data_IF_907939504750
#
_entry.id   IF_907939504750
#
_cell.length_a   1.000
_cell.length_b   1.000
_cell.length_c   1.000
_cell.angle_alpha   90.00
_cell.angle_beta   90.00
_cell.angle_gamma   90.00
#
_symmetry.space_group_name_H-M   'P 1'
#
loop_
_entity.id
_entity.type
_entity.pdbx_description
1 polymer ?
#
# COMPACT_ATOMS: atom_id res chain seq x y z
N UNK A 1 14.69 -8.04 -14.52
CA UNK A 1 13.29 -8.30 -14.85
C UNK A 1 11.88 -7.96 -13.76
N UNK A 2 11.35 -7.23 -13.94
CA UNK A 2 10.10 -6.57 -13.12
C UNK A 2 9.39 -7.80 -13.03
N UNK A 3 9.14 -8.17 -11.27
CA UNK A 3 8.13 -9.47 -10.69
C UNK A 3 7.02 -8.50 -10.52
N UNK A 4 6.25 -9.00 -11.26
CA UNK A 4 4.25 -8.11 -11.24
C UNK A 4 3.91 -8.91 -10.23
N UNK A 5 3.12 -8.61 -9.38
CA UNK A 5 2.32 -9.22 -8.06
C UNK A 5 1.33 -8.73 -8.20
N UNK A 6 1.02 -7.55 -8.38
CA UNK A 6 -0.88 -6.90 -8.76
C UNK A 6 -0.96 -5.96 -9.56
N UNK A 7 -2.00 -5.98 -10.73
CA UNK A 7 -2.46 -4.80 -11.77
C UNK A 7 -3.56 -4.82 -11.54
N UNK A 8 -4.43 -3.31 -11.67
CA UNK A 8 -5.13 -2.83 -12.01
C UNK A 8 -5.64 -2.29 -13.25
N UNK A 9 -6.70 -2.36 -13.67
CA UNK A 9 -7.03 -1.63 -14.68
C UNK A 9 -8.16 -0.53 -14.72
N UNK A 10 -8.05 0.59 -15.54
CA UNK A 10 -9.49 1.33 -15.18
C UNK A 10 -9.80 1.76 -16.72
N UNK A 11 -10.40 2.38 -17.21
CA UNK A 11 -11.39 2.04 -18.28
C UNK A 11 -9.86 2.50 -19.59
N UNK A 12 -9.12 3.19 -19.42
CA UNK A 12 -7.85 3.80 -20.54
C UNK A 12 -5.89 3.41 -19.91
N UNK A 13 -6.21 3.05 -18.82
CA UNK A 13 -5.07 3.01 -18.31
C UNK A 13 -5.14 1.78 -17.47
N UNK A 14 -3.68 1.35 -16.98
CA UNK A 14 -3.12 0.27 -16.22
C UNK A 14 -2.16 0.52 -15.15
N UNK A 15 -2.31 -0.31 -13.88
CA UNK A 15 -1.05 0.31 -13.13
C UNK A 15 -0.79 -1.37 -12.59
N UNK A 16 0.45 -1.80 -12.27
CA UNK A 16 1.44 -2.52 -11.31
C UNK A 16 1.93 -2.74 -10.19
N UNK A 17 2.13 -3.48 -9.58
CA UNK A 17 2.96 -3.09 -8.06
C UNK A 17 3.72 -4.55 -8.45
N UNK A 18 4.51 -4.06 -8.41
CA UNK A 18 6.23 -5.33 -8.20
C UNK A 18 6.51 -5.61 -6.96
N UNK A 19 7.23 -6.55 -7.11
CA UNK A 19 7.65 -6.96 -5.46
C UNK A 19 8.45 -6.31 -4.71
N UNK A 20 9.19 -5.51 -5.66
CA UNK A 20 10.27 -4.77 -4.90
C UNK A 20 9.73 -3.05 -4.74
N UNK A 21 8.24 -3.68 -4.87
CA UNK A 21 7.16 -2.26 -4.71
C UNK A 21 7.25 -1.15 -5.53
N UNK A 22 8.04 -1.11 -6.50
CA UNK A 22 8.01 0.04 -7.54
C UNK A 22 6.19 -0.51 -7.88
N UNK A 23 5.57 0.84 -8.39
CA UNK A 23 4.48 1.32 -9.11
C UNK A 23 4.73 1.47 -10.89
N UNK A 24 4.08 0.95 -12.01
CA UNK A 24 4.16 1.27 -12.49
C UNK A 24 2.73 1.66 -13.62
N UNK A 25 2.91 2.91 -14.20
CA UNK A 25 1.86 2.98 -14.76
C UNK A 25 1.66 3.33 -16.51
N UNK A 26 0.79 2.92 -17.01
CA UNK A 26 0.42 3.65 -18.79
C UNK A 26 -0.88 3.51 -19.23
N UNK A 27 -1.12 3.79 -20.52
CA UNK A 27 -2.42 4.33 -20.99
C UNK A 27 -2.58 5.80 -21.04
N UNK A 28 -3.95 6.00 -21.20
CA UNK A 28 -3.97 7.38 -21.14
C UNK A 28 -3.93 7.98 -19.92
N UNK A 29 -3.33 9.66 -20.48
CA UNK A 29 -3.29 10.61 -19.19
C UNK A 29 -3.82 11.75 -19.30
N UNK A 30 -5.31 11.74 -19.85
CA UNK A 30 -6.11 12.96 -19.87
C UNK A 30 -6.63 14.16 -18.61
N UNK A 31 -6.72 12.94 -17.75
CA UNK A 31 -7.01 13.69 -16.29
C UNK A 31 -6.09 13.02 -15.10
N UNK A 32 -4.65 12.94 -15.65
CA UNK A 32 -3.40 12.80 -14.36
C UNK A 32 -3.57 11.57 -14.07
N UNK A 33 -4.29 10.34 -14.34
CA UNK A 33 -4.51 8.94 -14.04
C UNK A 33 -3.42 8.31 -13.90
N UNK A 34 -1.95 8.47 -14.77
CA UNK A 34 -0.84 8.01 -14.36
C UNK A 34 -0.14 8.17 -13.07
N UNK A 35 -0.44 9.33 -13.01
CA UNK A 35 0.24 10.13 -11.30
C UNK A 35 1.75 10.28 -11.79
N UNK A 36 2.27 10.73 -13.16
CA UNK A 36 3.67 10.79 -13.51
C UNK A 36 3.84 12.50 -13.52
N UNK A 37 2.73 13.52 -12.89
CA UNK A 37 2.74 14.82 -13.49
C UNK A 37 1.89 15.23 -14.92
N UNK A 38 1.69 16.75 -14.26
CA UNK A 38 0.97 17.45 -15.14
C UNK A 38 1.06 17.69 -16.62
N UNK A 39 2.67 17.77 -16.98
CA UNK A 39 3.06 17.42 -18.21
C UNK A 39 3.48 16.61 -19.11
N UNK A 40 3.23 15.60 -18.40
CA UNK A 40 3.39 13.91 -18.91
C UNK A 40 2.00 13.27 -19.88
N UNK A 41 1.87 12.83 -21.36
CA UNK A 41 1.43 12.65 -22.38
C UNK A 41 1.11 11.37 -21.62
N UNK A 42 0.02 10.71 -22.32
CA UNK A 42 -0.35 9.25 -22.29
C UNK A 42 0.87 8.40 -22.62
N UNK A 43 1.07 7.56 -21.67
CA UNK A 43 2.11 6.03 -22.01
C UNK A 43 1.59 5.46 -22.57
N UNK A 44 2.20 4.57 -23.92
CA UNK A 44 1.97 3.51 -24.50
C UNK A 44 2.50 2.59 -23.96
N UNK A 45 3.55 2.70 -23.14
CA UNK A 45 4.67 1.68 -22.12
C UNK A 45 4.27 1.89 -20.17
N UNK A 46 4.73 0.78 -19.58
CA UNK A 46 4.89 1.14 -18.45
C UNK A 46 6.06 2.10 -17.91
N UNK A 47 5.19 3.18 -17.17
CA UNK A 47 6.22 4.04 -16.43
C UNK A 47 6.20 3.98 -15.42
N UNK A 48 7.44 4.08 -14.76
CA UNK A 48 7.72 3.90 -12.79
C UNK A 48 7.47 5.32 -12.71
N UNK A 49 6.39 5.27 -11.60
CA UNK A 49 5.73 6.59 -10.66
C UNK A 49 6.78 6.26 -9.72
N UNK A 50 7.79 7.85 -9.82
CA UNK A 50 8.79 8.02 -8.67
C UNK A 50 8.38 8.79 -7.73
N UNK A 51 6.86 9.51 -7.68
CA UNK A 51 7.03 9.85 -6.34
C UNK A 51 6.78 9.30 -5.18
N UNK A 52 6.24 7.66 -5.50
CA UNK A 52 5.74 6.53 -4.79
C UNK A 52 7.41 5.76 -4.03
N UNK A 53 7.92 5.98 -4.49
CA UNK A 53 9.74 5.53 -4.27
C UNK A 53 9.96 5.49 -2.70
N UNK A 54 10.53 4.26 -1.75
CA UNK A 54 10.25 4.29 -0.46
C UNK A 54 8.58 4.16 0.06
N UNK A 55 7.72 3.88 -0.22
CA UNK A 55 6.65 3.37 -0.05
C UNK A 55 6.27 2.56 0.37
N UNK A 56 6.16 1.52 1.41
CA UNK A 56 5.76 -0.27 0.98
C UNK A 56 4.04 0.11 0.58
N UNK A 57 3.83 -0.64 -0.33
CA UNK A 57 2.33 -0.53 -0.83
C UNK A 57 2.19 -2.20 -0.81
N UNK A 58 0.45 -2.14 -0.60
CA UNK A 58 0.04 -3.14 -0.48
C UNK A 58 -1.24 -3.47 -1.34
N UNK A 59 -1.00 -2.02 -1.95
CA UNK A 59 -2.88 -2.67 -3.09
C UNK A 59 -2.27 -1.29 -4.07
N UNK A 60 -2.66 -1.83 -5.45
CA UNK A 60 -2.96 -0.89 -6.37
C UNK A 60 -4.74 -1.18 -6.84
N UNK A 61 -4.94 0.15 -7.33
CA UNK A 61 -6.43 -0.25 -7.42
C UNK A 61 -6.60 1.17 -8.65
N UNK A 62 -7.35 0.96 -9.55
CA UNK A 62 -7.84 1.85 -10.91
C UNK A 62 -9.35 1.45 -10.51
N UNK A 63 -9.97 2.78 -11.23
CA UNK A 63 -11.23 2.93 -11.68
C UNK A 63 -11.20 3.41 -13.23
N UNK A 64 -12.44 4.10 -13.18
CA UNK A 64 -12.63 4.97 -14.53
C UNK A 64 -11.66 6.15 -15.13
N UNK A 65 -11.32 6.93 -14.00
CA UNK A 65 -10.38 7.74 -14.94
C UNK A 65 -9.02 8.16 -13.35
N UNK A 66 -9.31 7.51 -12.30
CA UNK A 66 -8.70 7.68 -11.23
C UNK A 66 -8.17 6.55 -10.64
N UNK A 67 -6.88 6.33 -9.87
CA UNK A 67 -6.25 5.38 -9.54
C UNK A 67 -5.68 6.37 -7.69
N UNK A 68 -5.13 4.48 -7.48
CA UNK A 68 -5.22 4.69 -5.75
C UNK A 68 -3.78 3.36 -5.78
N UNK A 69 -3.01 3.89 -4.16
CA UNK A 69 -2.49 3.26 -3.89
C UNK A 69 -2.82 2.78 -2.43
N UNK A 70 -2.77 1.63 -1.57
CA UNK A 70 -2.87 1.43 -0.56
C UNK A 70 -1.38 1.24 0.35
N UNK A 71 -0.87 1.95 1.22
CA UNK A 71 0.03 1.62 1.84
C UNK A 71 0.00 0.83 2.96
N UNK A 72 0.86 -0.55 3.35
CA UNK A 72 0.91 -1.57 4.62
C UNK A 72 0.31 -0.45 5.98
N UNK A 73 0.80 0.72 5.82
CA UNK A 73 0.22 1.24 7.10
C UNK A 73 -0.88 1.49 7.10
N UNK A 74 -1.86 1.57 5.85
CA UNK A 74 -3.29 1.80 5.66
C UNK A 74 -3.45 3.09 5.33
N UNK A 75 -2.62 3.97 4.74
CA UNK A 75 -2.43 5.35 4.42
C UNK A 75 -3.16 4.93 2.50
N UNK A 76 -4.14 5.47 2.43
CA UNK A 76 -4.66 5.44 0.78
C UNK A 76 -4.09 7.00 0.13
N UNK A 77 -3.22 6.54 -1.35
CA UNK A 77 -2.85 7.95 -1.70
C UNK A 77 -3.89 7.70 -3.12
N UNK A 78 -4.30 8.73 -3.92
CA UNK A 78 -5.43 8.80 -4.63
C UNK A 78 -4.70 9.84 -5.72
N UNK A 79 -5.08 10.01 -7.41
CA UNK A 79 -4.77 11.20 -8.41
C UNK A 79 -5.79 10.43 -9.84
N UNK A 80 -5.50 11.79 -10.26
CA UNK A 80 -6.96 10.73 -11.68
C UNK A 80 -7.74 12.30 -11.48
N UNK A 81 -9.11 11.89 -12.03
CA UNK A 81 -10.05 12.47 -12.17
C UNK A 81 -10.65 12.89 -10.87
N UNK A 82 -11.16 13.52 -10.56
CA UNK A 82 -12.17 13.90 -9.28
C UNK A 82 -12.98 14.71 -9.04
N UNK A 83 -13.78 15.08 -10.39
CA UNK A 83 -15.09 16.30 -10.91
C UNK A 83 -16.41 15.56 -9.41
N UNK A 84 -16.63 14.04 -9.89
CA UNK A 84 -17.44 13.63 -8.67
C UNK A 84 -17.05 13.23 -7.56
N UNK A 85 -15.69 13.86 -7.38
CA UNK A 85 -15.30 13.94 -5.68
C UNK A 85 -15.10 12.16 -5.19
N UNK A 86 -14.46 11.55 -6.05
CA UNK A 86 -13.99 10.08 -6.42
C UNK A 86 -12.53 10.14 -5.49
N UNK A 87 -11.95 10.82 -5.77
CA UNK A 87 -10.63 10.79 -4.54
C UNK A 87 -10.70 11.37 -3.10
N UNK A 88 -11.80 11.84 -2.87
CA UNK A 88 -12.43 12.25 -1.10
C UNK A 88 -11.76 13.16 -0.86
N UNK A 89 -11.15 13.97 -2.03
CA UNK A 89 -10.62 15.20 -1.76
C UNK A 89 -11.24 16.50 -2.29
N UNK A 90 -11.32 17.10 -1.11
CA UNK A 90 -11.56 18.27 -1.25
C UNK A 90 -11.55 20.20 -2.60
N UNK A 91 -12.37 20.29 -2.97
CA UNK A 91 -12.16 21.41 -3.90
C UNK A 91 -10.87 22.96 -3.96
N UNK A 92 -10.96 22.75 -2.64
CA UNK A 92 -9.53 23.43 -2.95
C UNK A 92 -8.49 23.14 -3.13
N UNK A 93 -8.41 22.06 -3.58
CA UNK A 93 -7.09 21.77 -4.50
C UNK A 93 -7.22 22.27 -5.62
N UNK A 94 -6.38 23.39 -6.15
CA UNK A 94 -6.31 24.42 -7.02
C UNK A 94 -7.11 23.62 -8.38
N UNK A 95 -7.34 22.32 -9.26
CA UNK A 95 -7.34 21.56 -10.32
C UNK A 95 -8.57 20.59 -9.75
N UNK A 96 -9.22 20.41 -10.35
CA UNK A 96 -10.28 19.58 -9.91
C UNK A 96 -9.50 18.08 -10.29
N UNK A 97 -8.18 18.03 -10.75
CA UNK A 97 -7.39 16.78 -11.13
C UNK A 97 -6.02 16.63 -10.72
N UNK A 98 -5.90 15.67 -10.45
CA UNK A 98 -4.45 14.91 -9.18
C UNK A 98 -3.19 14.45 -10.45
N UNK A 99 -2.62 15.30 -10.41
CA UNK A 99 -1.69 14.42 -11.93
C UNK A 99 -0.35 13.76 -10.88
N UNK A 100 -0.49 13.70 -9.63
CA UNK A 100 0.29 12.78 -8.69
C UNK A 100 -0.14 12.40 -7.65
N UNK A 101 0.24 11.02 -7.12
CA UNK A 101 -0.35 10.23 -5.98
C UNK A 101 -0.40 11.28 -4.83
N UNK A 102 -1.44 11.74 -3.79
CA UNK A 102 -1.63 12.55 -2.78
C UNK A 102 -2.65 11.76 -2.11
N UNK A 103 -1.98 12.05 -0.48
CA UNK A 103 -2.49 11.34 0.79
C UNK A 103 -3.75 11.89 0.99
N UNK A 104 -4.96 10.80 0.82
CA UNK A 104 -6.22 11.05 1.53
C UNK A 104 -6.33 11.35 3.08
N UNK A 105 -6.07 12.36 3.24
CA UNK A 105 -6.16 12.99 4.34
C UNK A 105 -7.60 12.16 5.49
N UNK A 106 -8.80 12.47 4.55
CA UNK A 106 -9.98 11.65 4.86
C UNK A 106 -9.81 10.68 5.57
N UNK A 107 -9.24 9.42 4.77
CA UNK A 107 -9.15 8.05 4.84
C UNK A 107 -7.97 7.84 6.26
N UNK A 108 -7.09 8.62 6.34
CA UNK A 108 -6.14 8.78 7.49
C UNK A 108 -5.71 7.63 8.65
N UNK A 109 -7.58 7.71 9.08
CA UNK A 109 -7.78 7.54 10.96
C UNK A 109 -8.99 6.21 10.27
N UNK A 110 -8.94 5.86 9.38
CA UNK A 110 -9.92 4.65 9.01
C UNK A 110 -9.45 3.17 9.47
N UNK A 111 -8.55 2.77 9.19
CA UNK A 111 -7.36 1.88 9.17
C UNK A 111 -8.11 1.06 7.48
N UNK A 112 -7.47 1.46 6.39
CA UNK A 112 -8.05 1.05 5.06
C UNK A 112 -7.23 -0.18 5.18
N UNK A 113 -8.13 -1.03 4.89
CA UNK A 113 -7.26 -2.54 4.72
C UNK A 113 -7.46 -3.06 3.26
N UNK A 114 -8.54 -2.16 2.10
CA UNK A 114 -8.74 -2.55 0.62
C UNK A 114 -9.40 -1.30 0.20
N UNK A 115 -8.92 -1.16 -1.23
CA UNK A 115 -9.43 0.05 -2.13
C UNK A 115 -10.06 -0.73 -3.17
N UNK A 116 -11.66 -0.21 -3.47
CA UNK A 116 -12.01 -0.63 -5.03
C UNK A 116 -12.67 0.63 -5.57
N UNK A 117 -12.52 0.07 -6.59
CA UNK A 117 -12.93 1.44 -7.94
C UNK A 117 -14.10 1.21 -8.33
N UNK A 118 -14.94 2.00 -8.82
CA UNK A 118 -15.82 1.90 -9.46
C UNK A 118 -15.30 2.97 -10.88
N UNK A 119 -16.55 3.31 -11.66
CA UNK A 119 -16.58 4.55 -13.15
C UNK A 119 -16.18 6.18 -12.19
N UNK A 120 -17.12 6.69 -11.25
CA UNK A 120 -16.89 7.92 -10.55
C UNK A 120 -17.36 7.22 -9.26
N UNK A 121 -16.92 6.57 -8.59
CA UNK A 121 -16.84 6.39 -6.99
C UNK A 121 -15.90 5.59 -6.66
N UNK A 122 -15.78 5.51 -5.31
CA UNK A 122 -14.87 4.42 -4.61
C UNK A 122 -15.25 3.85 -3.55
N UNK A 123 -15.13 2.40 -2.64
CA UNK A 123 -15.25 2.10 -1.98
C UNK A 123 -13.79 1.67 -1.58
N UNK A 124 -13.56 1.83 0.15
CA UNK A 124 -12.87 1.12 0.94
C UNK A 124 -13.21 0.61 2.26
N UNK A 125 -12.97 -0.46 2.55
CA UNK A 125 -12.62 -1.52 3.38
C UNK A 125 -11.84 -0.91 4.40
N UNK A 126 -12.57 -1.32 5.69
CA UNK A 126 -11.18 -1.25 6.77
C UNK A 126 -10.76 -2.58 7.04
N UNK A 127 -9.62 -2.46 8.31
CA UNK A 127 -9.71 -3.84 9.05
C UNK A 127 -10.49 -4.32 9.91
N UNK A 128 -11.35 -3.51 10.60
CA UNK A 128 -12.48 -3.71 11.41
C UNK A 128 -14.15 -3.95 10.79
N UNK A 129 -13.52 -4.27 9.30
CA UNK A 129 -14.98 -4.60 8.69
C UNK A 129 -15.88 -3.37 8.11
N UNK A 130 -15.59 -2.16 8.38
CA UNK A 130 -16.43 -1.14 8.14
C UNK A 130 -15.90 -0.28 6.52
N UNK A 131 -17.03 -0.69 5.95
CA UNK A 131 -17.06 -0.27 4.31
C UNK A 131 -17.53 1.87 4.20
N UNK A 132 -16.62 2.63 3.87
CA UNK A 132 -16.94 3.83 3.84
C UNK A 132 -16.62 4.04 1.81
N UNK A 133 -17.73 4.49 1.52
CA UNK A 133 -17.83 4.97 0.05
C UNK A 133 -17.79 6.79 -0.23
N UNK A 134 -17.24 6.81 -1.53
CA UNK A 134 -17.52 8.24 -1.71
C UNK A 134 -17.42 8.41 -3.51
N UNK A 135 -17.54 9.58 -3.93
CA UNK A 135 -17.68 10.13 -5.16
C UNK A 135 -19.20 10.15 -6.09
N UNK A 136 -19.03 9.77 -7.02
CA UNK A 136 -20.94 9.88 -7.40
C UNK A 136 -21.61 9.05 -7.34
N UNK A 137 -22.67 9.48 -7.04
CA UNK A 137 -24.35 8.63 -6.07
C UNK A 137 -25.26 8.79 -7.20
N UNK A 138 -25.04 9.35 -8.83
CA UNK A 138 -26.39 9.35 -9.40
C UNK A 138 -27.47 8.17 -9.56
N UNK A 139 -26.44 7.15 -9.69
CA UNK A 139 -27.17 5.31 -9.56
C UNK A 139 -27.44 4.49 -8.02
N UNK A 140 -27.00 6.01 -7.27
CA UNK A 140 -27.14 5.36 -5.69
C UNK A 140 -26.17 4.07 -5.51
N UNK A 141 -25.06 4.11 -6.38
CA UNK A 141 -23.97 3.23 -5.62
C UNK A 141 -23.14 3.14 -4.74
N UNK A 142 -23.57 4.87 -4.01
CA UNK A 142 -22.65 4.90 -2.71
C UNK A 142 -23.42 4.43 -1.65
N UNK A 143 -24.47 3.31 -1.81
CA UNK A 143 -25.21 2.93 -0.46
C UNK A 143 -25.97 3.70 0.53
N UNK A 144 -25.49 5.13 0.53
CA UNK A 144 -25.60 5.81 1.72
C UNK A 144 -26.43 6.86 1.18
N UNK A 145 -27.47 7.72 1.85
CA UNK A 145 -28.63 8.47 1.68
C UNK A 145 -28.12 9.72 2.38
N UNK A 146 -27.04 10.28 1.90
CA UNK A 146 -26.18 11.52 2.47
C UNK A 146 -25.54 12.65 1.44
N UNK A 147 -25.76 13.72 1.26
CA UNK A 147 -25.46 14.78 0.44
C UNK A 147 -23.73 15.16 0.83
N UNK A 148 -23.43 14.60 1.56
CA UNK A 148 -21.90 14.97 2.33
C UNK A 148 -20.85 14.53 1.11
N UNK A 149 -20.04 15.01 0.97
CA UNK A 149 -18.80 14.79 0.31
C UNK A 149 -17.64 14.42 0.21
N UNK A 150 -17.00 13.30 -0.05
CA UNK A 150 -16.25 12.14 0.58
C UNK A 150 -16.71 11.12 1.09
N UNK A 151 -15.40 10.61 2.11
CA UNK A 151 -15.46 9.21 2.72
C UNK A 151 -16.99 9.18 3.71
N UNK A 152 -17.75 8.44 3.48
CA UNK A 152 -19.02 8.36 4.76
C UNK A 152 -19.18 6.89 4.64
N UNK A 153 -19.62 6.35 5.69
CA UNK A 153 -19.46 4.78 6.05
C UNK A 153 -21.37 4.79 6.08
N UNK A 154 -20.89 3.01 5.26
CA UNK A 154 -22.41 2.63 4.81
C UNK A 154 -22.87 1.88 6.29
N UNK A 155 -24.28 2.42 7.46
CA UNK A 155 -24.46 2.10 8.14
C UNK A 155 -25.21 0.17 8.62
N UNK A 156 -26.02 0.35 7.27
CA UNK A 156 -26.81 -0.75 7.19
C UNK A 156 -26.03 -1.43 7.14
N UNK A 157 -25.22 -2.30 6.95
CA UNK A 157 -24.60 -3.22 6.71
C UNK A 157 -24.33 -3.76 8.14
N UNK A 158 -25.07 -5.31 8.33
CA UNK A 158 -24.97 -5.67 9.72
C UNK A 158 -23.46 -6.35 9.93
N UNK A 159 -23.02 -6.24 10.97
CA UNK A 159 -21.68 -6.92 11.23
C UNK A 159 -20.57 -6.36 9.98
N UNK A 160 -19.32 -7.25 10.25
CA UNK A 160 -17.77 -6.98 9.64
C UNK A 160 -18.11 -7.45 8.32
N UNK A 161 -17.92 -6.37 7.24
CA UNK A 161 -17.47 -6.71 5.45
C UNK A 161 -16.11 -7.67 5.52
N UNK A 162 -16.18 -8.56 5.01
CA UNK A 162 -14.79 -9.38 4.40
C UNK A 162 -14.54 -8.96 3.06
N UNK A 163 -15.59 -8.60 2.28
CA UNK A 163 -15.19 -8.30 0.46
C UNK A 163 -15.89 -7.24 0.34
N UNK A 164 -15.55 -6.21 -0.69
CA UNK A 164 -15.95 -5.27 -1.32
C UNK A 164 -15.25 -4.75 -2.75
N UNK A 165 -16.57 -4.78 -3.91
CA UNK A 165 -16.40 -4.83 -5.15
C UNK A 165 -17.43 -3.38 -5.91
N UNK A 166 -16.65 -2.87 -6.39
CA UNK A 166 -17.26 -2.11 -7.80
C UNK A 166 -17.20 -2.09 -8.96
N UNK A 167 -18.52 -2.43 -9.11
CA UNK A 167 -17.99 -1.92 -10.62
C UNK A 167 -18.61 -0.88 -10.99
N UNK A 168 -19.13 -0.35 -12.36
CA UNK A 168 -18.96 0.71 -13.31
C UNK A 168 -19.84 1.70 -12.33
N UNK A 169 -21.15 1.55 -11.82
CA UNK A 169 -22.32 2.02 -11.16
C UNK A 169 -22.77 1.42 -9.97
N UNK A 170 -22.31 0.69 -9.39
CA UNK A 170 -22.50 -0.42 -8.57
C UNK A 170 -21.63 -0.85 -7.21
N UNK A 171 -22.10 -1.18 -6.55
CA UNK A 171 -21.03 -1.62 -5.29
C UNK A 171 -21.76 -2.55 -4.62
N UNK A 172 -20.42 -4.26 -4.55
CA UNK A 172 -21.10 -5.20 -3.74
C UNK A 172 -20.30 -5.19 -2.94
N UNK A 173 -21.20 -5.93 -1.36
CA UNK A 173 -20.26 -6.23 -0.40
C UNK A 173 -20.50 -7.10 0.56
N UNK A 174 -19.87 -8.08 0.49
CA UNK A 174 -19.79 -9.37 1.60
C UNK A 174 -19.47 -8.88 2.99
N UNK A 175 -20.76 -9.22 3.49
CA UNK A 175 -20.53 -9.54 5.42
C UNK A 175 -19.62 -10.73 5.80
N UNK A 176 -19.28 -11.13 6.65
CA UNK A 176 -18.68 -12.21 7.25
C UNK A 176 -19.60 -13.10 7.94
N UNK A 177 -20.64 -12.74 7.89
CA UNK A 177 -22.04 -13.52 8.34
C UNK A 177 -22.99 -14.38 6.91
N UNK A 178 -22.26 -13.87 5.60
CA UNK A 178 -22.38 -14.30 4.45
C UNK A 178 -23.29 -13.39 3.53
N UNK A 179 -24.20 -12.17 3.90
CA UNK A 179 -24.55 -11.79 3.43
C UNK A 179 -24.25 -11.01 2.30
N UNK A 180 -24.81 -10.90 1.23
CA UNK A 180 -24.31 -10.33 -0.17
C UNK A 180 -25.19 -8.99 -0.51
N UNK A 181 -24.39 -8.17 -0.31
CA UNK A 181 -25.35 -6.66 -0.61
C UNK A 181 -25.19 -5.68 -1.90
N UNK A 182 -25.80 -5.68 -2.82
CA UNK A 182 -25.49 -4.45 -4.18
C UNK A 182 -26.67 -3.50 -3.49
N UNK A 183 -25.49 -2.28 -4.00
CA UNK A 183 -26.07 -1.01 -4.13
C UNK A 183 -25.93 -0.17 -5.44
N UNK A 184 -26.06 0.19 -6.16
CA UNK A 184 -26.56 1.04 -7.06
C UNK A 184 -27.44 0.57 -8.42
N UNK A 185 -26.90 1.18 -9.58
CA UNK A 185 -27.76 0.67 -10.59
C UNK A 185 -28.61 -0.99 -10.96
N UNK A 186 -30.36 -0.33 -11.37
CA UNK A 186 -30.44 -1.38 -12.00
C UNK A 186 -31.79 -0.81 -12.64
N UNK A 187 -32.07 -0.33 -13.81
CA UNK A 187 -32.96 0.22 -14.61
C UNK A 187 -34.47 -0.77 -15.41
N UNK A 188 -35.64 -1.12 -15.34
CA UNK A 188 -35.82 -0.44 -16.33
C UNK A 188 -37.55 0.77 -16.20
N UNK A 189 -37.65 2.08 -16.45
CA UNK A 189 -38.96 2.22 -16.64
C UNK A 189 -39.23 2.93 -18.21
N UNK A 190 -39.39 2.34 -19.40
CA UNK A 190 -40.46 2.76 -20.04
C UNK A 190 -41.91 2.24 -19.04
N UNK A 191 -42.41 4.10 -18.42
CA UNK A 191 -43.63 4.61 -18.78
C UNK A 191 -43.72 5.54 -17.39
N UNK A 192 -44.36 6.97 -18.35
CA UNK A 192 -45.09 8.00 -17.56
C UNK A 192 -45.52 7.53 -16.23
N UNK A 193 -45.21 8.32 -14.93
CA UNK A 193 -45.90 8.89 -14.32
C UNK A 193 -45.50 9.45 -12.87
N UNK A 194 -45.75 10.75 -12.45
CA UNK A 194 -46.07 11.19 -11.30
C UNK A 194 -45.27 11.06 -9.88
N UNK A 195 -44.82 12.11 -9.43
CA UNK A 195 -44.75 12.29 -8.10
C UNK A 195 -44.71 10.98 -7.02
N UNK A 196 -43.44 11.95 -6.17
CA UNK A 196 -43.57 11.50 -4.89
C UNK A 196 -43.46 10.29 -4.20
N UNK A 197 -42.36 9.21 -4.87
CA UNK A 197 -42.50 7.90 -4.48
C UNK A 197 -41.40 8.37 -3.69
N UNK A 198 -40.86 7.92 -2.08
CA UNK A 198 -39.91 7.61 -1.67
C UNK A 198 -38.33 7.23 -2.46
N UNK A 199 -37.48 7.90 -1.86
CA UNK A 199 -35.91 7.08 -2.23
C UNK A 199 -35.36 6.54 -1.52
N UNK A 200 -36.60 5.25 -1.44
CA UNK A 200 -35.96 3.98 -0.29
C UNK A 200 -36.17 3.16 -1.00
N UNK A 201 -35.75 2.91 -2.78
CA UNK A 201 -36.13 1.77 -3.21
C UNK A 201 -34.79 1.12 -3.96
N UNK A 202 -34.44 -0.24 -3.79
CA UNK A 202 -33.23 -0.61 -4.87
C UNK A 202 -32.23 -0.81 -4.23
N UNK A 203 -31.79 -1.12 -2.73
CA UNK A 203 -31.01 -2.24 -1.93
C UNK A 203 -31.34 -3.22 -2.04
N UNK A 204 -30.66 -4.51 -2.49
CA UNK A 204 -30.72 -6.16 -2.44
C UNK A 204 -29.69 -6.50 -1.42
N UNK A 205 -30.20 -7.28 -0.62
CA UNK A 205 -29.45 -8.32 -0.13
C UNK A 205 -29.29 -9.42 0.06
N UNK A 206 -28.84 -10.22 -0.34
CA UNK A 206 -29.21 -11.90 -0.82
C UNK A 206 -28.49 -12.84 0.71
N UNK A 207 -29.29 -13.73 1.07
CA UNK A 207 -28.69 -14.20 2.18
C UNK A 207 -27.44 -15.48 1.30
N UNK A 208 -26.39 -15.63 1.36
CA UNK A 208 -25.54 -16.80 1.29
C UNK A 208 -26.10 -17.88 1.55
N UNK A 209 -26.33 -18.24 2.91
CA UNK A 209 -26.14 -19.11 3.94
C UNK A 209 -27.64 -19.77 3.45
N UNK A 210 -28.34 -19.54 2.15
CA UNK A 210 -29.29 -20.08 1.82
C UNK A 210 -28.98 -21.30 0.22
N UNK A 211 -27.64 -20.45 -0.35
CA UNK A 211 -27.28 -21.30 -1.39
C UNK A 211 -25.75 -21.63 -1.13
N UNK A 212 -25.22 -21.83 0.11
CA UNK A 212 -23.99 -22.62 0.33
C UNK A 212 -23.73 -22.97 1.71
N UNK A 213 -23.02 -23.82 1.86
CA UNK A 213 -22.70 -24.55 2.82
C UNK A 213 -21.78 -23.63 3.77
N UNK A 214 -21.42 -23.79 4.92
CA UNK A 214 -20.96 -22.93 6.13
C UNK A 214 -19.73 -22.71 6.00
N UNK A 215 -18.92 -23.53 5.63
CA UNK A 215 -17.74 -24.32 4.68
C UNK A 215 -16.97 -23.44 4.13
N UNK A 216 -18.13 -22.80 2.93
CA UNK A 216 -17.66 -22.79 1.19
C UNK A 216 -18.41 -20.78 1.83
N UNK A 217 -18.63 -20.60 2.49
CA UNK A 217 -19.12 -19.26 2.81
C UNK A 217 -17.89 -18.35 3.34
N UNK A 218 -16.43 -19.10 4.07
CA UNK A 218 -15.13 -18.13 4.50
C UNK A 218 -14.70 -17.98 2.84
N UNK A 219 -14.86 -18.44 2.25
CA UNK A 219 -14.24 -18.69 0.81
C UNK A 219 -15.09 -17.40 -0.90
N UNK A 220 -15.92 -16.96 -0.11
CA UNK A 220 -16.59 -16.07 -1.08
C UNK A 220 -16.13 -15.02 -1.44
N UNK A 221 -15.88 -14.74 -2.56
CA UNK A 221 -14.84 -13.27 -3.03
C UNK A 221 -15.82 -12.97 -4.45
N UNK A 222 -15.96 -11.59 -4.71
CA UNK A 222 -17.13 -11.12 -5.54
C UNK A 222 -16.19 -10.26 -6.17
N UNK A 223 -16.53 -9.93 -7.88
CA UNK A 223 -16.27 -9.28 -8.85
C UNK A 223 -16.86 -8.57 -9.53
N UNK A 224 -17.09 -7.34 -9.24
CA UNK A 224 -17.81 -6.77 -10.25
C UNK A 224 -17.43 -5.55 -11.24
N UNK A 225 -18.23 -6.21 -12.44
CA UNK A 225 -18.44 -5.97 -13.88
C UNK A 225 -19.29 -4.57 -14.06
N UNK A 226 -19.08 -4.19 -15.61
CA UNK A 226 -19.86 -3.34 -15.92
C UNK A 226 -21.49 -3.21 -15.59
N UNK A 227 -21.90 -4.69 -16.73
CA UNK A 227 -22.86 -5.03 -16.47
C UNK A 227 -23.25 -7.09 -15.86
N UNK A 228 -22.31 -7.02 -15.49
CA UNK A 228 -21.86 -8.89 -14.64
C UNK A 228 -21.41 -8.82 -13.75
N UNK A 229 -21.53 -9.54 -12.62
CA UNK A 229 -21.18 -9.81 -11.52
C UNK A 229 -20.56 -11.39 -10.90
N UNK A 230 -19.20 -11.76 -11.14
CA UNK A 230 -18.68 -12.50 -10.64
C UNK A 230 -18.85 -12.77 -8.80
N UNK A 231 -19.67 -13.95 -8.65
CA UNK A 231 -19.06 -15.02 -7.05
C UNK A 231 -18.37 -16.02 -6.88
N UNK A 232 -17.37 -15.94 -6.69
CA UNK A 232 -16.15 -17.20 -6.44
C UNK A 232 -16.44 -17.65 -5.25
N UNK A 233 -16.39 -18.94 -5.31
CA UNK A 233 -16.16 -19.61 -3.94
C UNK A 233 -14.81 -20.75 -3.74
N UNK A 234 -14.17 -20.54 -3.08
CA UNK A 234 -13.12 -21.06 -3.06
C UNK A 234 -13.14 -22.24 -2.08
N UNK A 235 -13.27 -23.66 -1.72
CA UNK A 235 -13.43 -24.73 -1.04
C UNK A 235 -12.41 -25.26 -0.07
N UNK A 236 -12.70 -24.25 1.55
CA UNK A 236 -11.28 -24.38 2.68
C UNK A 236 -10.37 -25.27 2.15
N UNK A 237 -10.36 -26.85 1.67
CA UNK A 237 -9.43 -27.79 1.78
C UNK A 237 -8.06 -27.46 1.16
N UNK A 238 -8.39 -26.21 0.48
CA UNK A 238 -6.85 -25.89 -0.45
C UNK A 238 -6.03 -24.84 0.93
N UNK A 239 -6.76 -24.22 1.62
CA UNK A 239 -6.07 -23.14 2.85
C UNK A 239 -6.05 -24.03 4.40
N UNK A 240 -5.35 -24.62 4.75
CA UNK A 240 -5.62 -25.41 5.76
C UNK A 240 -4.28 -23.98 6.79
N UNK A 241 -4.61 -22.72 6.75
CA UNK A 241 -3.59 -21.74 8.01
C UNK A 241 -4.24 -20.55 7.64
N UNK A 242 -5.61 -19.89 6.98
CA UNK A 242 -6.38 -18.83 7.17
C UNK A 242 -7.73 -18.43 7.52
N UNK A 243 -7.43 -18.72 9.06
CA UNK A 243 -8.67 -18.08 9.59
C UNK A 243 -8.55 -16.65 9.87
N UNK A 244 -9.43 -15.80 9.11
CA UNK A 244 -10.18 -14.53 8.46
C UNK A 244 -9.51 -14.80 7.18
N UNK A 245 -11.00 -14.92 5.90
CA UNK A 245 -10.73 -14.23 4.93
C UNK A 245 -11.25 -13.04 4.85
N UNK A 246 -10.11 -12.64 4.95
CA UNK A 246 -9.73 -10.77 3.78
C UNK A 246 -8.55 -11.90 2.85
N UNK A 247 -9.36 -11.19 1.71
CA UNK A 247 -8.27 -11.22 0.55
C UNK A 247 -6.85 -10.63 1.13
N UNK A 248 -6.22 -11.97 0.84
CA UNK A 248 -4.37 -11.63 1.40
C UNK A 248 -3.85 -10.60 0.09
N UNK A 249 -4.18 -9.77 0.14
CA UNK A 249 -3.52 -8.80 -0.80
C UNK A 249 -1.87 -9.12 -0.97
N UNK A 250 -1.92 -9.23 -2.56
CA UNK A 250 -0.24 -10.12 -2.51
C UNK A 250 0.54 -8.85 -1.67
N UNK A 251 1.87 -9.49 -1.08
CA UNK A 251 2.79 -8.72 -0.39
C UNK A 251 3.87 -8.31 -1.29
N UNK A 252 4.71 -7.34 -1.42
CA UNK A 252 6.21 -6.75 -1.50
C UNK A 252 6.95 -7.79 -0.74
N UNK A 253 8.27 -7.99 -1.56
CA UNK A 253 9.07 -8.60 -0.11
C UNK A 253 9.05 -8.35 0.82
N UNK A 254 9.46 -9.04 1.90
CA UNK A 254 9.79 -8.62 3.47
C UNK A 254 9.99 -9.79 4.03
N UNK A 255 11.12 -9.33 5.05
CA UNK A 255 11.19 -10.09 5.87
C UNK A 255 9.93 -10.93 6.32
N UNK A 256 10.10 -12.32 6.90
CA UNK A 256 9.62 -13.31 7.95
C UNK A 256 10.56 -13.99 8.70
N UNK A 257 10.29 -15.00 9.48
CA UNK A 257 10.86 -15.83 11.03
C UNK A 257 10.79 -16.94 9.66
N UNK A 258 10.30 -17.32 8.84
CA UNK A 258 10.43 -18.41 8.13
C UNK A 258 11.77 -18.32 6.95
N UNK A 259 11.32 -17.31 6.31
CA UNK A 259 12.67 -16.61 5.31
C UNK A 259 14.06 -16.59 6.35
N UNK A 260 14.15 -16.08 7.47
CA UNK A 260 15.50 -15.84 8.28
C UNK A 260 15.56 -17.18 8.46
N UNK A 261 15.18 -18.15 9.10
CA UNK A 261 15.66 -19.65 8.96
C UNK A 261 16.10 -20.35 7.99
N UNK A 262 15.36 -20.54 6.91
CA UNK A 262 15.81 -21.02 5.42
C UNK A 262 16.51 -20.24 5.31
N UNK A 263 17.27 -19.07 5.08
CA UNK A 263 18.13 -18.45 5.03
C UNK A 263 19.57 -18.83 6.09
N UNK A 264 19.35 -19.21 7.40
CA UNK A 264 20.17 -19.34 8.56
C UNK A 264 20.72 -20.82 8.21
N UNK A 265 19.80 -21.66 7.56
CA UNK A 265 20.19 -23.24 7.08
C UNK A 265 20.61 -23.82 6.09
N UNK A 266 20.68 -22.64 5.11
CA UNK A 266 21.27 -23.14 3.94
C UNK A 266 22.54 -23.11 3.94
N UNK A 267 22.82 -24.51 3.19
CA UNK A 267 24.41 -24.82 3.12
C UNK A 267 25.59 -24.17 1.91
N UNK A 268 26.58 -23.69 2.34
CA UNK A 268 27.31 -22.96 1.51
C UNK A 268 27.41 -24.00 0.30
N UNK A 269 27.62 -22.91 -0.91
CA UNK A 269 27.84 -23.76 -2.15
C UNK A 269 26.05 -24.38 -2.72
N UNK A 270 25.43 -24.77 -1.72
CA UNK A 270 23.77 -25.32 -2.70
C UNK A 270 23.11 -24.07 -3.17
N UNK A 271 22.04 -25.14 -3.96
CA UNK A 271 20.61 -24.50 -4.27
C UNK A 271 19.97 -22.94 -3.33
N UNK A 272 19.85 -23.46 -2.00
CA UNK A 272 19.22 -22.87 -1.16
C UNK A 272 20.41 -21.38 -0.92
N UNK A 273 21.78 -21.50 -1.28
CA UNK A 273 22.12 -20.54 -0.53
C UNK A 273 22.00 -19.51 -1.83
N UNK A 274 22.02 -20.15 -2.84
CA UNK A 274 22.12 -18.80 -4.22
C UNK A 274 20.42 -18.87 -4.09
N UNK A 275 19.23 -19.21 -4.03
CA UNK A 275 18.06 -18.76 -3.80
C UNK A 275 17.99 -17.71 -2.74
N UNK A 276 18.78 -18.24 -1.35
CA UNK A 276 18.21 -17.10 -0.21
C UNK A 276 19.44 -15.45 -0.69
N UNK A 277 20.93 -15.56 -1.82
CA UNK A 277 21.08 -14.68 -1.89
C UNK A 277 20.60 -13.75 -3.07
N UNK A 278 19.60 -14.31 -3.59
CA UNK A 278 18.56 -13.73 -4.61
C UNK A 278 17.64 -13.50 -3.36
N UNK A 279 16.59 -13.73 -2.84
CA UNK A 279 16.01 -13.01 -1.61
C UNK A 279 16.70 -12.33 -1.11
N UNK A 280 17.60 -12.31 -0.31
CA UNK A 280 18.26 -11.05 0.39
C UNK A 280 18.35 -10.10 -0.26
N UNK A 281 19.18 -9.87 -1.85
CA UNK A 281 19.25 -8.97 -2.84
C UNK A 281 17.76 -8.45 -2.59
N UNK A 282 16.99 -9.00 -2.93
CA UNK A 282 14.88 -8.42 -3.38
C UNK A 282 15.13 -7.55 -2.02
N UNK A 283 15.21 -7.95 -0.90
CA UNK A 283 14.57 -7.25 -0.04
C UNK A 283 15.13 -5.88 0.74
N UNK A 284 16.66 -6.60 0.38
CA UNK A 284 17.77 -5.28 1.13
C UNK A 284 17.99 -4.21 -0.14
N UNK A 285 17.64 -4.34 -1.38
CA UNK A 285 17.71 -3.48 -2.73
C UNK A 285 16.80 -2.28 -2.96
N UNK A 286 16.00 -2.96 -1.62
CA UNK A 286 14.73 -1.97 -1.68
C UNK A 286 14.21 -1.41 -0.95
N UNK A 287 14.11 0.26 -0.54
CA UNK A 287 13.59 0.78 0.40
C UNK A 287 12.13 0.12 1.07
N UNK A 288 11.23 -0.04 -0.03
CA UNK A 288 9.66 -0.68 0.59
C UNK A 288 9.67 -1.47 1.04
N UNK A 289 10.67 -2.45 0.65
CA UNK A 289 10.80 -4.03 1.05
C UNK A 289 11.38 -4.36 2.69
N UNK A 290 12.43 -3.26 2.64
CA UNK A 290 12.90 -2.88 3.55
C UNK A 290 12.31 -2.30 4.58
N UNK A 291 11.41 -1.96 4.84
CA UNK A 291 10.75 -1.01 5.77
C UNK A 291 10.07 -1.95 5.94
N UNK A 292 9.00 -2.54 4.58
CA UNK A 292 8.35 -3.77 5.38
C UNK A 292 8.54 -4.20 6.23
N UNK A 293 9.12 -4.95 6.28
CA UNK A 293 9.92 -6.13 6.96
C UNK A 293 9.95 -5.48 8.62
N UNK A 294 9.94 -4.45 8.63
CA UNK A 294 9.85 -3.84 10.48
C UNK A 294 8.72 -2.76 10.86
N UNK A 295 7.71 -2.98 9.69
CA UNK A 295 7.18 -1.71 9.86
C UNK A 295 5.83 -2.17 11.43
N UNK A 296 5.45 -0.97 12.02
CA UNK A 296 4.77 -1.32 13.25
C UNK A 296 3.36 -0.70 13.21
N UNK A 297 2.62 -1.71 13.73
CA UNK A 297 1.09 -1.69 13.67
C UNK A 297 0.33 -0.31 14.74
N UNK A 298 -0.23 0.84 13.61
CA UNK A 298 -0.02 2.17 14.77
C UNK A 298 -1.30 1.58 15.86
N UNK A 299 -0.84 2.29 17.25
CA UNK A 299 -1.51 2.30 18.25
C UNK A 299 -2.29 3.63 18.04
N UNK A 300 -3.58 4.26 18.66
CA UNK A 300 -3.98 5.00 18.57
C UNK A 300 -3.13 6.63 18.88
N UNK A 301 -1.77 6.82 18.74
CA UNK A 301 -1.04 7.90 18.58
C UNK A 301 -1.17 8.95 17.41
N UNK A 302 -1.09 10.20 17.72
CA UNK A 302 -1.32 10.92 16.14
C UNK A 302 0.30 10.93 15.25
N UNK A 303 -0.26 10.60 13.97
CA UNK A 303 1.01 10.56 13.25
C UNK A 303 1.86 11.13 13.07
N UNK A 304 1.61 12.75 13.66
CA UNK A 304 2.80 13.56 13.94
C UNK A 304 3.97 13.43 15.23
N UNK A 305 3.66 12.15 15.95
CA UNK A 305 4.58 11.37 16.64
C UNK A 305 4.62 9.96 16.63
N UNK A 306 4.80 9.45 15.52
CA UNK A 306 4.70 8.09 15.23
C UNK A 306 5.97 7.53 14.57
N UNK A 307 6.74 6.85 14.97
CA UNK A 307 7.58 6.46 14.23
C UNK A 307 7.35 4.99 13.85
N UNK A 308 7.32 4.69 12.21
CA UNK A 308 6.55 3.55 11.66
C UNK A 308 7.33 2.49 11.41
N UNK A 309 8.49 2.23 11.88
CA UNK A 309 9.07 1.28 12.02
C UNK A 309 9.94 0.79 13.13
N UNK A 310 9.91 -0.51 13.35
CA UNK A 310 10.46 -0.70 14.95
C UNK A 310 11.75 -1.28 14.86
N UNK A 311 13.15 0.05 15.08
CA UNK A 311 14.26 -0.10 15.33
C UNK A 311 14.61 -1.18 16.05
N UNK A 312 13.98 -1.47 16.85
CA UNK A 312 14.20 -2.41 18.00
C UNK A 312 14.38 -4.07 17.27
N UNK A 313 13.54 -4.33 16.85
CA UNK A 313 13.18 -5.53 16.11
C UNK A 313 14.20 -5.53 14.50
N UNK A 314 14.50 -4.62 14.32
CA UNK A 314 15.09 -4.53 12.81
C UNK A 314 16.79 -4.96 13.62
N UNK A 315 17.14 -3.91 14.53
CA UNK A 315 18.24 -3.96 15.24
C UNK A 315 18.67 -5.74 16.02
N UNK A 316 17.97 -6.29 16.63
CA UNK A 316 17.68 -7.79 16.47
C UNK A 316 17.74 -9.12 15.30
N UNK A 317 16.99 -8.38 14.67
CA UNK A 317 17.08 -9.55 13.45
C UNK A 317 18.45 -9.40 12.21
N UNK A 318 18.74 -8.18 12.21
CA UNK A 318 19.79 -7.48 11.43
C UNK A 318 21.24 -8.47 12.18
N UNK A 319 21.41 -8.20 13.57
CA UNK A 319 22.06 -8.51 14.14
C UNK A 319 22.46 -10.17 14.35
N UNK A 320 21.11 -11.00 14.09
CA UNK A 320 20.77 -12.44 13.63
C UNK A 320 21.46 -12.83 12.41
N UNK A 321 20.70 -12.02 11.75
CA UNK A 321 21.27 -12.35 10.04
C UNK A 321 22.83 -12.10 10.42
N UNK A 322 23.47 -11.01 10.73
CA UNK A 322 24.76 -10.59 10.17
C UNK A 322 25.75 -12.05 10.92
N UNK A 323 25.79 -12.43 11.71
CA UNK A 323 26.41 -13.41 12.51
C UNK A 323 26.77 -14.64 11.41
N UNK A 324 26.02 -14.74 10.20
CA UNK A 324 26.47 -15.45 9.15
C UNK A 324 27.41 -14.53 8.41
N UNK A 325 28.26 -14.64 8.58
CA UNK A 325 29.37 -14.04 7.58
C UNK A 325 29.01 -13.93 5.94
N UNK A 326 28.87 -15.10 5.12
CA UNK A 326 27.88 -14.81 3.88
C UNK A 326 26.68 -13.78 3.56
N UNK A 327 25.91 -14.53 4.43
CA UNK A 327 24.31 -13.04 4.76
C UNK A 327 25.19 -11.67 4.44
N UNK A 328 25.89 -11.38 5.58
CA UNK A 328 26.64 -10.05 6.35
C UNK A 328 27.04 -9.62 4.81
N UNK A 329 27.77 -10.69 4.13
CA UNK A 329 28.57 -9.98 2.43
C UNK A 329 27.35 -9.55 1.58
N UNK A 330 26.74 -10.52 1.69
CA UNK A 330 25.30 -10.38 0.74
C UNK A 330 24.25 -9.07 0.76
N UNK A 331 24.31 -9.08 2.33
CA UNK A 331 23.30 -7.45 2.40
C UNK A 331 24.15 -6.56 2.66
N UNK A 332 25.94 -6.32 2.49
CA UNK A 332 26.53 -5.54 2.77
C UNK A 332 26.81 -4.80 1.03
N UNK A 333 26.87 -5.70 0.16
CA UNK A 333 26.20 -5.41 -1.59
C UNK A 333 25.47 -4.85 -1.80
N UNK A 334 23.96 -5.85 -1.28
CA UNK A 334 22.89 -4.71 -1.96
C UNK A 334 22.48 -4.20 -1.42
N UNK A 335 22.98 -3.48 -0.08
CA UNK A 335 22.91 -1.92 0.24
C UNK A 335 23.91 -0.90 -0.49
N UNK A 336 25.23 -1.38 -0.84
CA UNK A 336 26.18 -0.26 -1.48
C UNK A 336 25.55 -0.17 -3.13
N UNK A 337 25.58 -1.18 -3.76
CA UNK A 337 25.03 -1.30 -5.34
C UNK A 337 23.96 -1.10 -5.72
N UNK A 338 22.76 -1.01 -4.88
CA UNK A 338 21.37 -0.61 -5.16
C UNK A 338 20.37 -0.07 -3.92
N UNK A 339 20.61 -0.18 -2.52
CA UNK A 339 19.73 0.40 -2.00
C UNK A 339 19.74 2.17 -1.49
N UNK A 340 21.34 2.67 -1.52
CA UNK A 340 21.59 3.80 -1.03
C UNK A 340 21.49 4.56 -2.53
N UNK A 341 21.08 4.11 -3.93
CA UNK A 341 21.23 4.56 -5.09
C UNK A 341 19.41 4.83 -5.38
N UNK A 342 18.76 3.33 -4.39
CA UNK A 342 17.32 3.71 -4.69
C UNK A 342 16.68 4.83 -3.52
N UNK A 343 17.51 5.14 -2.72
CA UNK A 343 16.92 5.96 -1.64
C UNK A 343 16.01 7.16 -1.67
N UNK A 344 14.88 7.34 -1.44
CA UNK A 344 14.04 8.66 -1.38
C UNK A 344 14.28 10.07 -1.34
N UNK A 345 15.74 10.60 -1.86
CA UNK A 345 16.10 11.75 -1.83
C UNK A 345 15.19 13.25 -2.22
N UNK A 346 14.02 12.67 -2.34
CA UNK A 346 12.89 14.05 -3.09
C UNK A 346 11.50 13.77 -2.65
N UNK A 347 10.89 13.32 -1.35
CA UNK A 347 9.32 12.70 -1.74
C UNK A 347 8.76 13.51 -0.50
N UNK A 348 7.10 14.35 -0.83
CA UNK A 348 6.92 14.57 -0.09
C UNK A 348 5.73 13.75 1.02
N UNK A 349 5.98 12.26 0.64
CA UNK A 349 5.64 11.85 1.53
C UNK A 349 6.47 11.20 2.93
N UNK A 350 5.88 10.86 4.28
CA UNK A 350 6.23 11.05 5.07
C UNK A 350 6.63 9.40 5.35
N UNK A 351 6.00 8.13 4.98
CA UNK A 351 6.16 7.06 4.65
C UNK A 351 7.78 6.68 4.54
N UNK A 352 7.99 7.57 2.84
CA UNK A 352 9.28 6.97 2.17
C UNK A 352 10.21 7.01 2.86
N UNK A 353 10.47 8.13 3.89
CA UNK A 353 11.27 8.66 4.34
C UNK A 353 11.95 7.71 5.79
N UNK A 354 10.74 7.30 6.02
CA UNK A 354 11.20 5.91 7.37
C UNK A 354 12.26 5.04 7.37
N UNK A 355 12.83 4.98 5.69
CA UNK A 355 14.20 3.99 5.46
C UNK A 355 15.32 4.60 5.99
N UNK A 356 15.48 5.84 6.12
CA UNK A 356 16.82 6.81 7.05
C UNK A 356 16.51 5.89 8.65
N UNK A 357 16.10 6.03 9.09
CA UNK A 357 16.04 5.31 10.34
C UNK A 357 16.91 3.79 10.59
N UNK A 358 16.27 2.93 9.01
CA UNK A 358 16.49 1.58 9.14
C UNK A 358 18.15 1.29 8.96
N UNK A 359 18.47 2.54 7.69
CA UNK A 359 20.36 2.51 6.99
C UNK A 359 20.86 2.10 8.25
N UNK A 360 20.99 3.14 9.10
CA UNK A 360 21.74 3.37 10.17
C UNK A 360 21.95 1.86 11.29
N UNK A 361 20.99 1.09 11.35
CA UNK A 361 20.45 -0.18 12.14
C UNK A 361 21.84 -1.41 11.10
N UNK A 362 21.22 -0.84 9.63
CA UNK A 362 21.86 -2.22 8.61
C UNK A 362 23.48 -1.81 9.07
N UNK A 363 23.98 -0.64 8.76
CA UNK A 363 25.06 -0.31 8.90
C UNK A 363 26.07 -0.82 10.07
N UNK A 364 25.83 -0.70 11.06
CA UNK A 364 26.07 -0.70 12.45
C UNK A 364 26.00 -2.43 12.66
N UNK A 365 24.97 -3.13 12.23
CA UNK A 365 25.14 -4.52 12.42
C UNK A 365 25.60 -5.86 11.64
N UNK A 366 26.70 -4.85 10.28
CA UNK A 366 27.43 -5.27 9.51
C UNK A 366 29.14 -5.25 9.99
N UNK A 367 29.18 -4.37 11.10
CA UNK A 367 30.57 -4.61 11.83
C UNK A 367 31.18 -3.27 11.11
N UNK A 368 32.32 -3.19 12.79
CA UNK A 368 33.48 -1.80 12.27
C UNK A 368 33.83 -1.88 10.98
N UNK A 369 34.44 -2.78 10.55
CA UNK A 369 35.20 -2.76 9.35
C UNK A 369 34.49 -2.01 8.15
N UNK A 370 33.36 -2.22 7.75
CA UNK A 370 32.57 -2.10 6.78
C UNK A 370 31.66 -0.78 6.73
N UNK A 371 31.90 -0.37 8.37
CA UNK A 371 31.15 1.40 8.68
C UNK A 371 32.08 2.09 7.57
N UNK A 372 32.37 2.44 7.14
CA UNK A 372 32.99 3.92 6.72
C UNK A 372 32.86 3.81 5.30
N UNK A 373 32.67 2.71 4.49
CA UNK A 373 32.26 2.88 3.39
C UNK A 373 30.44 3.15 3.25
N UNK A 374 29.44 2.17 4.06
CA UNK A 374 28.75 2.21 4.31
C UNK A 374 28.03 3.99 4.86
N UNK A 375 28.93 4.35 6.06
CA UNK A 375 28.07 5.56 6.69
C UNK A 375 28.55 7.06 5.52
N UNK A 376 29.39 6.50 4.65
CA UNK A 376 29.81 7.74 3.71
C UNK A 376 28.73 7.99 2.71
N UNK A 377 27.95 6.73 2.52
CA UNK A 377 26.68 6.72 1.11
C UNK A 377 25.80 6.97 2.25
N UNK A 378 25.78 6.95 3.33
CA UNK A 378 24.33 7.18 3.99
C UNK A 378 24.95 8.64 4.41
N UNK A 379 25.71 9.48 4.63
CA UNK A 379 25.73 10.64 4.66
C UNK A 379 25.40 11.80 3.58
N UNK A 380 26.28 11.06 1.80
CA UNK A 380 25.77 11.49 0.95
C UNK A 380 24.36 11.29 0.58
N UNK A 381 23.40 10.26 1.10
CA UNK A 381 21.91 10.55 0.68
C UNK A 381 21.34 11.48 2.06
N UNK A 382 21.68 11.39 3.32
CA UNK A 382 21.62 12.75 3.72
C UNK A 382 21.35 13.95 3.63
N UNK A 383 22.69 14.53 2.94
CA UNK A 383 23.31 15.70 2.87
C UNK A 383 22.15 16.05 1.23
N UNK A 384 21.87 14.96 0.27
CA UNK A 384 21.35 15.44 -0.50
C UNK A 384 19.88 15.63 -0.92
N UNK A 385 19.14 15.21 0.14
CA UNK A 385 17.88 15.58 0.33
C UNK A 385 17.21 17.27 0.15
N UNK A 386 16.17 16.82 -0.68
CA UNK A 386 15.16 18.24 -0.62
C UNK A 386 15.09 18.96 0.63
N UNK A 387 14.77 20.30 0.61
CA UNK A 387 14.43 20.55 1.83
C UNK A 387 13.34 19.93 2.77
N UNK A 388 11.79 19.72 1.98
CA UNK A 388 10.93 18.93 2.86
C UNK A 388 11.54 17.63 3.46
N UNK A 389 12.34 17.04 2.43
CA UNK A 389 12.66 15.86 2.71
C UNK A 389 13.24 15.73 4.38
N UNK A 390 14.53 16.95 4.09
CA UNK A 390 15.04 16.91 5.38
C UNK A 390 13.96 17.34 6.81
N UNK A 391 13.10 18.16 6.27
CA UNK A 391 12.04 18.40 7.44
C UNK A 391 11.58 17.37 8.30
N UNK A 392 11.13 16.38 7.20
CA UNK A 392 10.83 15.23 7.53
C UNK A 392 11.74 14.38 8.39
N UNK A 393 12.46 14.60 7.87
CA UNK A 393 13.48 13.33 8.81
C UNK A 393 14.21 13.77 9.93
N UNK A 394 14.19 15.02 9.94
CA UNK A 394 14.24 15.98 11.20
C UNK A 394 13.10 15.90 12.47
N UNK A 395 11.99 15.56 11.93
CA UNK A 395 10.77 15.11 12.76
C UNK A 395 11.15 14.63 12.99
N UNK A 396 11.69 12.73 12.79
CA UNK A 396 11.42 11.40 12.82
C UNK A 396 12.50 11.24 13.88
N UNK A 397 13.76 12.03 13.43
CA UNK A 397 15.47 11.79 14.03
C UNK A 397 14.66 12.84 16.06
N UNK A 398 13.96 13.63 15.82
CA UNK A 398 13.42 14.71 17.04
C UNK A 398 12.62 13.35 17.67
N UNK A 399 12.04 12.43 17.25
CA UNK A 399 11.30 11.10 18.38
C UNK A 399 11.64 10.42 18.31
N UNK A 400 13.08 9.87 18.06
CA UNK A 400 14.08 9.00 18.19
C UNK A 400 14.40 8.73 20.16
N UNK A 401 14.48 7.81 20.73
CA UNK A 401 14.85 7.68 21.78
C UNK A 401 16.77 7.89 21.62
N UNK A 402 17.22 8.41 22.64
CA UNK A 402 18.51 8.84 23.00
C UNK A 402 19.68 7.93 22.28
N UNK A 403 19.37 6.11 22.74
CA UNK A 403 20.08 5.25 22.75
C UNK A 403 20.56 5.64 20.90
N UNK A 404 19.03 5.23 20.04
CA UNK A 404 19.07 5.08 18.59
C UNK A 404 19.90 6.30 17.95
N UNK A 405 19.73 7.94 18.52
CA UNK A 405 20.97 8.95 18.27
C UNK A 405 21.87 8.52 18.28
N UNK A 406 22.43 8.49 19.38
CA UNK A 406 24.06 7.93 19.97
C UNK A 406 24.76 6.92 19.11
N UNK A 407 23.87 6.04 18.19
CA UNK A 407 24.28 4.80 17.81
C UNK A 407 24.70 5.65 16.37
N UNK A 408 24.04 6.30 15.43
CA UNK A 408 23.99 7.17 14.20
C UNK A 408 25.07 8.03 14.75
N UNK A 409 25.36 8.59 15.62
CA UNK A 409 26.87 9.00 15.96
C UNK A 409 27.65 8.85 16.41
N UNK A 410 27.74 7.55 16.78
CA UNK A 410 29.08 6.50 17.36
C UNK A 410 29.14 5.93 15.54
N UNK A 411 28.42 5.43 14.99
CA UNK A 411 28.69 5.42 13.60
C UNK A 411 29.13 6.22 12.45
N UNK A 412 28.74 7.13 12.72
CA UNK A 412 29.36 8.59 11.88
C UNK A 412 31.09 8.88 12.89
N UNK A 413 30.76 8.85 13.83
CA UNK A 413 32.19 9.05 14.50
C UNK A 413 33.14 7.99 13.66
N UNK A 414 32.59 6.89 14.30
CA UNK A 414 33.59 5.28 13.67
C UNK A 414 34.21 6.05 12.44
N UNK A 415 33.72 6.17 11.27
CA UNK A 415 33.87 6.37 9.64
C UNK A 415 34.71 8.21 9.91
N UNK A 416 34.24 9.13 10.24
CA UNK A 416 35.26 9.87 10.54
C UNK A 416 36.72 9.57 11.12
N UNK A 417 36.62 8.90 11.78
CA UNK A 417 38.08 8.47 12.66
C UNK A 417 38.76 7.77 11.97
N UNK A 418 38.15 7.04 10.86
CA UNK A 418 38.45 5.94 9.68
C UNK A 418 39.54 6.90 8.68
N UNK A 419 38.56 7.48 8.18
CA UNK A 419 39.11 8.65 7.29
C UNK A 419 40.46 9.62 7.16
N UNK A 420 40.05 10.00 8.99
CA UNK A 420 40.99 10.98 9.14
C UNK A 420 42.69 10.52 9.64
N UNK A 421 43.67 10.91 9.15
CA UNK A 421 44.88 10.02 9.34
C UNK A 421 45.27 10.48 10.83
#
# INVERSE_FOLDING_TARGET
>A
MYNVIQVACGHYHSIALTKDGRVFSWGQNSHGQLGLGKDFPSQATPCNISSLAGIPLAQVAAGGAQSFVLSHSGVVYGWGKNNAHQLGLNQKTSKEQIFKPYSVGALRNLDVSYVSCGDEHTAVLTKSGKVFTFGDDIAGQLGHNSSKTGPQKIDEIDGPVSHVSCGSYHTLCVSASGQLWSFGHDLPQHTESSASESRREKRRCIDLNALLAPNELLGVQVSAGAYVNFVNICQASACASAVTSLEVLPRISQLDRGLIEKWKSAEIGSKAQQNAKREIEEIFSSPPCLMASFLQTRSDVSMNSFVPVNLQEAREVLKELTMRGWIAEQINSSLLNHLFLALPRSSPHQEALAIFLLVPECCVALGAHRIPSLALEFAEAVTSLSKGSSNILENYWSLLPGPFLEQIVQMLKTCVSAILP
#
